data_IF_777872889021
#
_entry.id   IF_777872889021
#
_cell.length_a   1.000
_cell.length_b   1.000
_cell.length_c   1.000
_cell.angle_alpha   90.00
_cell.angle_beta   90.00
_cell.angle_gamma   90.00
#
_symmetry.space_group_name_H-M   'P 1'
#
loop_
_entity.id
_entity.type
_entity.pdbx_description
1 polymer ?
#
# COMPACT_ATOMS: atom_id res chain seq x y z
N UNK A 1 -49.59 -10.30 52.80
CA UNK A 1 -48.24 -9.57 52.57
C UNK A 1 -48.48 -8.01 53.65
N UNK A 2 -47.70 -8.08 54.87
CA UNK A 2 -48.21 -7.31 55.99
C UNK A 2 -47.74 -5.76 55.23
N UNK A 3 -48.40 -4.85 56.03
CA UNK A 3 -48.27 -3.10 55.62
C UNK A 3 -46.88 -2.98 55.89
N UNK A 4 -46.43 -3.81 56.65
CA UNK A 4 -44.76 -3.48 57.11
C UNK A 4 -43.96 -4.14 55.66
N UNK A 5 -43.90 -4.70 55.07
CA UNK A 5 -43.27 -5.31 53.92
C UNK A 5 -43.04 -4.71 53.54
N UNK A 6 -44.70 -4.19 52.83
CA UNK A 6 -44.91 -3.30 51.62
C UNK A 6 -43.74 -1.98 51.51
N UNK A 7 -43.89 -1.60 52.94
CA UNK A 7 -43.32 -0.40 53.40
C UNK A 7 -41.57 -0.59 52.93
N UNK A 8 -40.98 -1.67 53.71
CA UNK A 8 -40.11 -1.67 53.48
C UNK A 8 -39.33 -2.09 52.39
N UNK A 9 -40.16 -3.19 51.38
CA UNK A 9 -40.06 -2.99 49.75
C UNK A 9 -39.93 -1.92 48.96
N UNK A 10 -40.66 -0.26 49.38
CA UNK A 10 -41.05 0.72 48.88
C UNK A 10 -39.65 1.37 49.01
N UNK A 11 -39.12 1.44 50.29
CA UNK A 11 -37.91 1.82 50.95
C UNK A 11 -36.75 1.15 50.58
N UNK A 12 -36.72 0.18 50.12
CA UNK A 12 -35.52 -0.33 49.16
C UNK A 12 -35.44 -0.13 48.16
N UNK A 13 -36.92 0.02 47.35
CA UNK A 13 -36.63 0.17 45.95
C UNK A 13 -36.22 2.01 45.70
N UNK A 14 -36.71 2.55 46.66
CA UNK A 14 -36.27 3.78 46.96
C UNK A 14 -34.18 4.24 46.95
N UNK A 15 -33.85 3.57 47.70
CA UNK A 15 -32.85 3.64 47.84
C UNK A 15 -32.15 2.90 46.87
N UNK A 16 -32.06 1.85 46.21
CA UNK A 16 -32.22 1.18 44.87
C UNK A 16 -31.61 2.41 44.03
N UNK A 17 -32.88 3.06 43.58
CA UNK A 17 -32.98 4.19 42.58
C UNK A 17 -32.21 5.02 42.93
N UNK A 18 -32.11 5.86 44.07
CA UNK A 18 -30.73 6.54 44.71
C UNK A 18 -29.14 6.23 45.36
N UNK A 19 -29.16 4.63 44.95
CA UNK A 19 -27.59 4.88 45.07
C UNK A 19 -26.88 5.28 44.21
N UNK A 20 -26.27 6.13 44.63
CA UNK A 20 -24.61 6.55 43.84
C UNK A 20 -23.64 5.98 44.27
N UNK A 21 -23.64 4.86 43.52
CA UNK A 21 -22.82 3.67 43.12
C UNK A 21 -21.03 4.17 43.38
N UNK A 22 -20.38 3.99 44.32
CA UNK A 22 -19.20 5.18 44.78
C UNK A 22 -18.10 4.50 43.32
N UNK A 23 -17.41 5.26 42.27
CA UNK A 23 -16.82 4.96 41.51
C UNK A 23 -17.33 4.70 39.96
N UNK A 24 -18.56 5.22 40.20
CA UNK A 24 -19.60 5.20 38.95
C UNK A 24 -19.36 6.53 37.86
N UNK A 25 -18.30 7.55 38.51
CA UNK A 25 -17.74 8.33 37.75
C UNK A 25 -16.31 8.29 36.92
N UNK A 26 -15.86 7.25 37.33
CA UNK A 26 -14.82 6.18 37.49
C UNK A 26 -14.95 6.12 36.04
N UNK A 27 -16.00 5.15 36.00
CA UNK A 27 -16.08 4.18 34.73
C UNK A 27 -16.69 5.57 33.53
N UNK A 28 -17.17 6.56 33.63
CA UNK A 28 -17.45 7.43 33.09
C UNK A 28 -16.71 8.53 32.20
N UNK A 29 -15.62 8.62 33.47
CA UNK A 29 -14.25 9.41 32.76
C UNK A 29 -13.23 8.70 32.38
N UNK A 30 -13.16 7.34 32.17
CA UNK A 30 -12.85 6.53 31.30
C UNK A 30 -13.10 6.82 30.02
N UNK A 31 -12.52 8.17 28.91
CA UNK A 31 -12.82 7.79 27.11
C UNK A 31 -12.37 6.69 26.67
N UNK A 32 -13.80 5.61 26.51
CA UNK A 32 -13.27 4.53 25.29
C UNK A 32 -12.00 5.54 24.74
N UNK A 33 -11.12 4.54 24.44
CA UNK A 33 -10.37 5.07 23.03
C UNK A 33 -11.68 5.18 22.17
N UNK A 34 -11.64 6.17 21.53
CA UNK A 34 -12.57 6.20 19.93
C UNK A 34 -11.99 5.44 19.72
N UNK A 35 -11.61 4.02 19.16
CA UNK A 35 -11.49 3.51 18.45
C UNK A 35 -12.96 3.11 17.95
N UNK A 36 -13.38 4.10 17.49
CA UNK A 36 -13.97 4.05 15.87
C UNK A 36 -13.55 2.35 15.41
N UNK A 37 -14.17 1.42 15.70
CA UNK A 37 -14.00 0.10 14.94
C UNK A 37 -14.27 0.18 13.58
N UNK A 38 -14.45 1.15 12.60
CA UNK A 38 -14.14 0.84 11.08
C UNK A 38 -12.75 0.44 11.18
N UNK A 39 -12.47 -0.32 11.36
CA UNK A 39 -11.03 -1.51 11.07
C UNK A 39 -10.30 -1.36 9.44
N UNK A 40 -10.04 0.02 9.02
CA UNK A 40 -9.77 0.88 7.72
C UNK A 40 -8.90 -1.11 7.06
N UNK A 41 -9.69 -1.47 5.79
CA UNK A 41 -9.07 -2.49 5.57
C UNK A 41 -7.92 -2.09 4.39
N UNK A 42 -7.36 -3.03 4.11
CA UNK A 42 -6.11 -3.15 3.09
C UNK A 42 -6.58 -2.95 2.02
N UNK A 43 -8.25 -2.94 1.51
CA UNK A 43 -8.97 -3.00 0.11
C UNK A 43 -9.34 -0.99 0.57
N UNK A 44 -9.64 -0.41 1.61
CA UNK A 44 -9.92 0.79 1.84
C UNK A 44 -8.72 1.34 1.81
N UNK A 45 -7.64 0.83 2.68
CA UNK A 45 -6.14 1.87 2.10
C UNK A 45 -6.02 2.16 0.66
N UNK A 46 -6.15 1.26 0.04
CA UNK A 46 -5.84 0.90 -1.61
C UNK A 46 -6.93 2.34 -2.54
N UNK A 47 -8.04 1.87 -2.12
CA UNK A 47 -9.04 3.15 -2.31
C UNK A 47 -8.36 4.06 -2.31
N UNK A 48 -8.36 4.66 -0.66
CA UNK A 48 -8.07 5.59 -0.78
C UNK A 48 -6.66 6.65 -1.02
N UNK A 49 -5.92 5.79 -0.97
CA UNK A 49 -5.12 5.74 -2.39
C UNK A 49 -5.02 6.33 -3.35
N UNK A 50 -5.97 5.66 -3.89
CA UNK A 50 -6.13 6.03 -5.25
C UNK A 50 -6.56 7.26 -5.54
N UNK A 51 -7.47 7.58 -3.95
CA UNK A 51 -8.46 8.58 -4.75
C UNK A 51 -7.42 9.96 -4.57
N UNK A 52 -6.74 9.91 -3.60
CA UNK A 52 -5.86 10.97 -3.08
C UNK A 52 -4.96 11.31 -4.07
N UNK A 53 -4.27 10.26 -4.36
CA UNK A 53 -2.92 9.80 -5.29
C UNK A 53 -2.61 9.49 -6.34
N UNK A 54 -3.90 9.06 -6.69
CA UNK A 54 -4.45 8.63 -8.40
C UNK A 54 -4.65 9.69 -9.25
N UNK A 55 -5.16 11.30 -8.89
CA UNK A 55 -5.63 11.96 -9.19
C UNK A 55 -4.31 12.49 -10.46
N UNK A 56 -4.62 13.08 -12.18
CA UNK A 56 -3.17 13.15 -12.84
C UNK A 56 -2.45 11.65 -12.99
N UNK A 57 -2.21 10.67 -12.55
CA UNK A 57 -1.65 9.40 -12.83
C UNK A 57 -2.59 9.07 -13.89
N UNK A 58 -1.58 8.16 -14.82
CA UNK A 58 -1.51 7.13 -15.93
C UNK A 58 -2.11 5.73 -15.18
N UNK A 59 -3.08 5.18 -16.25
CA UNK A 59 -3.64 4.11 -15.89
C UNK A 59 -2.20 2.51 -15.06
N UNK A 60 -0.93 3.23 -15.41
CA UNK A 60 -0.16 2.04 -15.25
C UNK A 60 0.36 1.95 -13.52
N UNK A 61 -0.04 3.29 -13.25
CA UNK A 61 -0.14 3.89 -11.59
C UNK A 61 -0.82 3.22 -11.19
N UNK A 62 -2.06 2.95 -11.26
CA UNK A 62 -3.42 2.24 -10.78
C UNK A 62 -3.09 0.67 -10.43
N UNK A 63 -3.16 0.39 -11.70
CA UNK A 63 -2.65 -0.77 -12.10
C UNK A 63 -1.00 -1.50 -10.90
N UNK A 64 -0.31 -0.63 -10.97
CA UNK A 64 0.12 -0.85 -9.83
C UNK A 64 0.20 -1.13 -8.68
N UNK A 65 -0.22 -0.01 -8.12
CA UNK A 65 -0.83 0.03 -6.49
C UNK A 65 -2.10 -1.21 -6.31
N UNK A 66 -2.65 -1.67 -7.40
CA UNK A 66 -3.70 -2.79 -7.36
C UNK A 66 -2.81 -3.88 -6.96
N UNK A 67 -2.04 -4.43 -8.00
CA UNK A 67 -1.47 -5.04 -8.43
C UNK A 67 -0.47 -5.67 -6.94
N UNK A 68 -0.23 -4.70 -6.27
CA UNK A 68 0.84 -4.62 -5.06
C UNK A 68 -0.32 -5.57 -3.68
N UNK A 69 -1.40 -4.44 -3.70
CA UNK A 69 -2.17 -4.54 -2.99
C UNK A 69 -3.02 -6.13 -2.89
N UNK A 70 -3.34 -6.51 -4.00
CA UNK A 70 -3.60 -7.89 -4.39
C UNK A 70 -2.89 -8.91 -3.95
N UNK A 71 -1.56 -8.93 -3.96
CA UNK A 71 -0.19 -9.61 -3.86
C UNK A 71 -0.73 -9.72 -1.98
N UNK A 72 -0.61 -9.05 -1.65
CA UNK A 72 -0.70 -8.98 -0.02
C UNK A 72 -2.08 -9.90 0.33
N UNK A 73 -3.03 -9.31 -0.22
CA UNK A 73 -4.52 -10.37 0.19
C UNK A 73 -4.16 -11.54 -0.34
N UNK A 74 -3.87 -11.97 -0.85
CA UNK A 74 -3.42 -13.50 -2.30
C UNK A 74 -3.08 -13.99 -0.83
N UNK A 75 -1.76 -13.16 -0.36
CA UNK A 75 -0.89 -14.35 0.78
C UNK A 75 -1.44 -13.73 2.19
N UNK A 76 -1.94 -13.15 2.55
CA UNK A 76 -2.20 -12.67 3.91
C UNK A 76 -3.20 -12.42 4.43
N UNK A 77 -4.62 -12.19 3.26
CA UNK A 77 -5.87 -11.84 3.72
C UNK A 77 -6.22 -10.84 3.74
N UNK A 78 -6.93 -10.30 3.20
CA UNK A 78 -7.51 -8.84 3.29
C UNK A 78 -8.17 -7.99 5.06
N UNK A 79 -7.24 -7.98 5.69
CA UNK A 79 -7.17 -7.79 7.24
C UNK A 79 -6.98 -6.15 7.28
N UNK A 80 -7.78 -5.51 8.50
CA UNK A 80 -7.30 -4.39 8.90
C UNK A 80 -5.74 -3.99 9.16
N UNK A 81 -5.81 -2.81 8.63
CA UNK A 81 -4.44 -2.64 8.54
C UNK A 81 -3.27 -2.34 9.73
N UNK A 82 -4.24 -2.50 10.75
CA UNK A 82 -3.55 -2.56 12.62
C UNK A 82 -3.18 -3.78 12.77
N UNK A 83 -3.64 -4.91 11.88
CA UNK A 83 -3.68 -6.29 12.62
C UNK A 83 -2.51 -7.24 11.90
N UNK A 84 -1.80 -6.10 10.96
CA UNK A 84 -0.82 -6.90 10.30
C UNK A 84 0.61 -7.23 11.26
N UNK A 85 1.80 -8.08 11.79
CA UNK A 85 2.74 -8.19 11.90
C UNK A 85 4.12 -8.03 11.36
N UNK A 86 4.79 -7.65 12.05
CA UNK A 86 6.03 -7.66 10.89
C UNK A 86 6.42 -9.04 11.11
N UNK A 87 6.11 -10.13 11.09
CA UNK A 87 6.42 -11.50 10.54
C UNK A 87 5.50 -11.55 9.53
N UNK A 88 4.37 -11.40 9.12
CA UNK A 88 3.60 -11.74 8.00
C UNK A 88 4.31 -10.52 7.20
N UNK A 89 4.83 -9.55 7.28
CA UNK A 89 5.85 -8.81 6.04
C UNK A 89 7.23 -9.50 5.63
N UNK A 90 7.75 -10.20 6.86
CA UNK A 90 8.54 -11.49 6.46
C UNK A 90 8.25 -12.22 5.57
N UNK A 91 6.97 -12.77 5.96
CA UNK A 91 6.32 -13.82 4.59
C UNK A 91 5.97 -13.99 3.53
N UNK A 92 5.72 -12.40 3.27
CA UNK A 92 5.22 -11.68 2.33
C UNK A 92 6.77 -11.61 1.11
N UNK A 93 7.85 -11.02 2.28
CA UNK A 93 8.83 -10.80 1.50
C UNK A 93 10.05 -12.18 0.77
N UNK A 94 9.06 -13.71 1.58
CA UNK A 94 10.00 -14.94 1.54
C UNK A 94 9.11 -15.34 -0.06
N UNK A 95 7.74 -15.43 0.01
CA UNK A 95 6.40 -15.76 -0.60
C UNK A 95 7.52 -15.03 -2.06
N UNK A 96 7.62 -13.45 -2.30
CA UNK A 96 8.44 -13.13 -3.35
C UNK A 96 9.35 -12.72 -4.12
N UNK A 97 10.24 -13.82 -2.91
CA UNK A 97 11.71 -13.90 -3.67
C UNK A 97 11.44 -15.66 -4.13
N UNK A 98 10.24 -16.37 -3.44
CA UNK A 98 10.45 -18.09 -3.61
C UNK A 98 9.62 -17.46 -5.03
N UNK A 99 8.55 -16.70 -5.58
CA UNK A 99 8.24 -16.68 -6.51
C UNK A 99 9.52 -15.85 -7.96
N UNK A 100 10.66 -16.01 -7.49
CA UNK A 100 11.53 -15.34 -8.44
C UNK A 100 11.83 -13.56 -8.54
N UNK A 101 11.10 -13.08 -7.74
CA UNK A 101 11.59 -11.74 -7.83
C UNK A 101 12.91 -11.14 -7.52
N UNK A 102 13.77 -10.48 -8.22
CA UNK A 102 15.12 -10.02 -7.37
C UNK A 102 14.50 -8.95 -6.34
N UNK A 103 15.78 -8.68 -5.71
CA UNK A 103 15.51 -8.15 -4.35
C UNK A 103 15.15 -6.49 -4.45
N UNK A 104 15.66 -5.74 -5.83
CA UNK A 104 15.43 -4.49 -6.55
C UNK A 104 13.78 -4.62 -6.59
N UNK A 105 13.21 -5.85 -7.31
CA UNK A 105 11.60 -5.99 -7.73
C UNK A 105 10.88 -5.75 -6.38
N UNK A 106 11.59 -6.55 -5.16
CA UNK A 106 10.66 -6.74 -3.96
C UNK A 106 10.83 -5.27 -3.04
N UNK A 107 11.54 -4.86 -3.28
CA UNK A 107 12.11 -3.60 -2.76
C UNK A 107 10.96 -2.22 -2.74
N UNK A 108 11.04 -2.53 -4.56
CA UNK A 108 9.93 -1.48 -4.99
C UNK A 108 8.63 -1.96 -4.54
N UNK A 109 8.29 -3.23 -4.53
CA UNK A 109 7.19 -3.53 -3.86
C UNK A 109 6.36 -3.24 -2.60
N UNK A 110 7.51 -3.31 -1.83
CA UNK A 110 7.24 -3.30 -0.51
C UNK A 110 7.17 -1.52 -0.07
N UNK A 111 8.09 -0.41 -1.47
CA UNK A 111 7.95 0.66 -1.03
C UNK A 111 6.29 1.49 -1.49
N UNK A 112 5.60 0.72 -2.35
CA UNK A 112 4.32 0.83 -2.89
C UNK A 112 3.32 0.64 -1.85
N UNK A 113 3.41 -0.80 -0.98
CA UNK A 113 2.48 -1.42 -0.19
C UNK A 113 2.68 -0.03 1.19
N UNK A 114 4.01 -0.22 1.27
CA UNK A 114 4.12 1.62 2.64
C UNK A 114 3.56 2.48 2.58
N UNK A 115 3.97 2.73 1.26
CA UNK A 115 3.39 4.60 1.14
C UNK A 115 1.63 4.20 0.91
N UNK A 116 0.70 2.94 0.88
CA UNK A 116 -0.50 2.83 0.70
C UNK A 116 -1.00 3.07 2.05
N UNK A 117 -0.30 1.90 2.88
CA UNK A 117 -0.42 1.87 4.61
C UNK A 117 -0.40 3.13 5.27
N UNK A 118 0.66 3.66 4.90
CA UNK A 118 0.99 4.98 5.93
C UNK A 118 0.14 6.47 5.76
N UNK A 119 -0.21 6.03 4.15
CA UNK A 119 -1.53 7.29 3.97
C UNK A 119 -2.86 6.74 4.92
N UNK A 120 -2.88 5.61 4.90
CA UNK A 120 -4.03 5.22 5.23
C UNK A 120 -4.53 5.89 7.15
N UNK A 121 -2.94 5.22 7.70
CA UNK A 121 -2.47 5.47 9.12
C UNK A 121 -2.32 7.00 9.27
N UNK A 122 -2.05 7.93 8.02
CA UNK A 122 -1.75 9.36 8.90
C UNK A 122 -3.63 10.33 8.40
N UNK A 123 -4.15 9.62 7.84
CA UNK A 123 -5.18 10.10 6.90
C UNK A 123 -6.84 9.97 8.04
N UNK A 124 -6.78 8.39 8.62
CA UNK A 124 -7.84 7.74 9.87
C UNK A 124 -7.10 8.30 11.16
N UNK A 125 -6.05 8.96 11.21
CA UNK A 125 -5.24 8.89 13.14
C UNK A 125 -4.70 7.71 13.63
N UNK A 126 -4.65 6.76 12.91
CA UNK A 126 -4.81 5.60 13.43
C UNK A 126 -3.43 5.46 14.20
N UNK A 127 -3.79 4.56 15.50
CA UNK A 127 -2.69 4.65 16.45
C UNK A 127 -1.84 3.46 15.92
N UNK A 128 -1.43 3.18 15.23
CA UNK A 128 -0.52 1.85 15.05
C UNK A 128 0.49 1.96 13.89
N UNK A 129 1.84 1.22 13.87
CA UNK A 129 2.85 1.01 13.25
C UNK A 129 2.82 0.33 12.22
N UNK A 130 2.98 0.74 10.75
CA UNK A 130 3.07 -0.01 9.71
C UNK A 130 4.22 -0.77 9.72
N UNK A 131 3.36 -2.74 9.65
CA UNK A 131 3.94 -3.33 9.79
C UNK A 131 5.33 -3.83 8.84
N UNK A 132 5.29 -3.14 7.57
CA UNK A 132 5.76 -2.98 6.37
C UNK A 132 6.83 -1.95 6.34
N UNK A 133 7.08 -1.19 7.26
CA UNK A 133 8.11 -0.69 6.87
C UNK A 133 9.58 -1.06 7.07
N UNK A 134 9.89 -1.55 8.01
CA UNK A 134 11.24 -2.44 7.91
C UNK A 134 10.91 -3.38 8.07
N UNK A 135 11.30 -3.88 6.90
CA UNK A 135 11.68 -5.49 6.23
C UNK A 135 13.05 -5.54 6.03
N UNK A 136 13.53 -6.37 7.05
CA UNK A 136 15.39 -6.96 6.28
C UNK A 136 15.05 -7.62 4.90
N UNK A 137 15.62 -6.95 3.93
CA UNK A 137 15.23 -7.90 2.14
C UNK A 137 17.02 -7.91 2.45
N UNK A 138 17.86 -8.92 2.36
CA UNK A 138 19.05 -9.18 2.16
C UNK A 138 19.64 -8.76 0.42
N UNK A 139 20.99 -8.60 0.40
CA UNK A 139 21.60 -7.88 -1.00
C UNK A 139 22.06 -9.27 -1.63
N UNK A 140 21.22 -9.37 -2.74
CA UNK A 140 21.51 -10.82 -3.54
C UNK A 140 21.67 -9.95 -4.54
N UNK A 141 23.00 -10.29 -5.20
CA UNK A 141 23.78 -10.13 -6.67
C UNK A 141 22.71 -10.30 -7.82
N UNK A 142 21.47 -10.59 -7.56
CA UNK A 142 20.32 -11.04 -8.53
C UNK A 142 20.25 -9.77 -9.50
N UNK A 143 20.86 -8.60 -9.24
CA UNK A 143 20.92 -7.42 -10.45
C UNK A 143 21.67 -7.67 -11.46
N UNK A 144 21.28 -8.16 -12.79
CA UNK A 144 21.94 -8.43 -14.00
C UNK A 144 21.62 -7.24 -14.46
N UNK A 145 22.72 -6.09 -14.07
CA UNK A 145 22.76 -4.64 -14.77
C UNK A 145 23.25 -4.65 -16.41
N UNK A 146 22.48 -3.88 -16.87
CA UNK A 146 22.21 -3.82 -17.97
C UNK A 146 23.45 -3.06 -18.69
N UNK A 147 24.28 -3.41 -19.79
CA UNK A 147 25.29 -2.69 -20.05
C UNK A 147 24.84 -2.28 -21.54
N UNK A 148 25.63 -1.21 -21.84
CA UNK A 148 25.93 -0.32 -22.57
C UNK A 148 25.68 -0.83 -24.02
N UNK A 149 25.47 -0.72 -25.22
CA UNK A 149 25.32 -1.61 -26.42
C UNK A 149 26.53 -0.52 -26.53
N UNK A 150 27.37 -1.24 -27.73
CA UNK A 150 28.99 -0.60 -28.51
C UNK A 150 28.70 0.11 -29.67
N UNK A 151 29.48 0.79 -29.76
CA UNK A 151 29.01 1.91 -30.94
C UNK A 151 29.15 1.91 -32.22
N UNK A 152 30.02 0.78 -32.27
CA UNK A 152 29.87 0.01 -33.37
C UNK A 152 28.66 -0.63 -33.84
N UNK A 153 27.75 -1.36 -32.76
CA UNK A 153 26.95 -1.89 -32.90
C UNK A 153 25.34 -0.97 -33.43
N UNK A 154 25.82 -0.11 -32.70
CA UNK A 154 24.81 1.14 -32.47
C UNK A 154 25.03 1.56 -34.41
N UNK A 155 25.80 1.93 -34.83
CA UNK A 155 26.18 2.46 -36.38
C UNK A 155 25.84 1.15 -37.23
N UNK A 156 26.01 -0.13 -37.09
CA UNK A 156 25.83 -0.86 -37.78
C UNK A 156 23.74 -0.83 -37.79
N UNK A 157 22.90 -1.17 -36.90
CA UNK A 157 22.31 -0.89 -36.53
C UNK A 157 21.42 0.49 -37.32
N UNK A 158 22.00 1.84 -37.09
CA UNK A 158 21.17 3.06 -38.02
C UNK A 158 21.84 3.07 -39.32
N UNK A 159 23.17 1.97 -39.95
CA UNK A 159 22.75 1.41 -41.33
C UNK A 159 21.61 1.01 -41.85
N UNK A 160 21.36 -0.27 -41.47
CA UNK A 160 19.85 -1.65 -41.46
C UNK A 160 19.44 -0.44 -41.47
N UNK A 161 18.75 0.26 -40.48
CA UNK A 161 17.66 1.19 -40.34
C UNK A 161 17.04 1.79 -41.87
N UNK A 162 18.64 2.24 -42.40
CA UNK A 162 18.79 3.10 -43.51
C UNK A 162 17.85 1.99 -45.11
N UNK A 163 18.61 0.98 -44.73
CA UNK A 163 18.44 -0.12 -45.58
C UNK A 163 17.10 -0.51 -45.57
N UNK A 164 16.50 -0.70 -44.74
CA UNK A 164 14.78 -1.35 -44.61
C UNK A 164 13.78 -0.18 -44.72
N UNK A 165 14.31 0.91 -44.44
CA UNK A 165 13.43 1.92 -44.87
C UNK A 165 11.81 2.11 -44.62
N UNK A 166 11.78 1.81 -43.30
CA UNK A 166 9.90 1.61 -42.75
C UNK A 166 10.14 2.58 -41.23
N UNK A 167 8.76 2.68 -40.94
CA UNK A 167 8.91 3.46 -40.05
C UNK A 167 9.38 3.18 -38.61
N UNK A 168 9.08 1.61 -38.20
CA UNK A 168 9.52 1.56 -36.86
C UNK A 168 11.40 1.73 -36.69
N UNK A 169 12.00 1.22 -38.28
CA UNK A 169 13.04 1.64 -38.56
C UNK A 169 14.08 3.10 -38.24
N UNK A 170 13.25 3.78 -38.90
CA UNK A 170 13.44 4.80 -38.83
C UNK A 170 13.40 5.79 -37.24
N UNK A 171 12.08 4.87 -36.53
CA UNK A 171 11.97 5.48 -34.85
C UNK A 171 13.30 5.09 -34.09
N UNK A 172 13.69 3.97 -34.55
CA UNK A 172 15.11 3.45 -33.97
C UNK A 172 16.15 4.62 -34.20
N UNK A 173 16.56 4.60 -35.58
CA UNK A 173 17.65 5.39 -35.83
C UNK A 173 17.32 7.27 -35.33
N UNK A 174 16.17 7.21 -35.21
CA UNK A 174 15.95 8.55 -34.48
C UNK A 174 16.58 8.78 -32.71
N UNK A 175 15.82 7.66 -32.19
CA UNK A 175 16.47 7.47 -31.07
C UNK A 175 17.97 6.96 -30.83
N UNK A 176 18.63 5.99 -31.39
CA UNK A 176 20.30 5.95 -31.95
C UNK A 176 20.65 7.55 -31.62
N UNK A 177 20.41 8.40 -32.96
CA UNK A 177 21.02 9.44 -33.19
C UNK A 177 20.47 10.49 -31.81
N UNK A 178 19.84 10.80 -31.43
CA UNK A 178 19.12 12.15 -30.43
C UNK A 178 19.45 11.36 -28.83
N UNK A 179 19.11 10.25 -28.83
CA UNK A 179 19.18 9.76 -27.24
C UNK A 179 17.77 9.94 -26.77
N UNK A 180 17.36 10.54 -27.40
CA UNK A 180 15.76 10.61 -26.55
C UNK A 180 14.99 9.66 -25.95
N UNK A 181 13.83 9.71 -25.10
CA UNK A 181 13.23 8.29 -25.12
C UNK A 181 12.26 7.83 -25.94
N UNK A 182 12.24 6.63 -25.91
CA UNK A 182 11.25 5.95 -26.63
C UNK A 182 9.81 7.03 -27.11
N UNK A 183 9.34 6.81 -26.04
CA UNK A 183 7.87 7.76 -25.46
C UNK A 183 8.10 9.58 -25.97
N UNK A 184 9.08 9.99 -26.01
CA UNK A 184 9.10 11.42 -26.32
C UNK A 184 9.49 11.18 -28.31
N UNK A 185 9.70 10.44 -29.00
CA UNK A 185 10.47 9.89 -30.20
C UNK A 185 9.06 9.59 -30.73
N UNK A 186 8.55 8.85 -30.28
CA UNK A 186 7.03 8.59 -30.99
C UNK A 186 5.66 9.22 -30.32
N UNK A 187 6.19 10.38 -29.83
CA UNK A 187 5.10 11.27 -30.00
C UNK A 187 5.41 12.72 -30.08
N UNK A 188 6.09 12.74 -31.23
CA UNK A 188 6.75 13.92 -31.80
C UNK A 188 5.85 14.06 -33.04
N UNK A 189 5.41 15.19 -32.66
CA UNK A 189 4.36 15.80 -33.77
C UNK A 189 5.15 17.00 -35.01
N UNK A 190 4.54 16.88 -36.24
CA UNK A 190 5.30 18.53 -37.15
C UNK A 190 4.56 18.97 -36.80
N UNK A 191 4.51 20.76 -36.50
CA UNK A 191 3.84 21.73 -36.49
C UNK A 191 3.69 21.69 -38.06
#
# INVERSE_FOLDING_TARGET
MSIAQRLEDYWLSLRLANLDIPGLHLLRDRPLPTTSTSSQTLHDALELYLRLKGVGKGKVFRRGAERNIQTVIDVLGDRPVDAYSSSDAASLRDYLLAKGLTTNSVKRNFSTIRSIINLCIQEHGLDCRNAFSRVYLPDLEDNKRRKPIPLENIRRIQQDCRVEDDEARWLVALIADTGMRLSEAAGLHID
#
